data_IF_475741284161
#
_entry.id   IF_475741284161
#
_cell.length_a   1.000
_cell.length_b   1.000
_cell.length_c   1.000
_cell.angle_alpha   90.00
_cell.angle_beta   90.00
_cell.angle_gamma   90.00
#
_symmetry.space_group_name_H-M   'P 1'
#
loop_
_entity.id
_entity.type
_entity.pdbx_description
1 polymer ?
#
# COMPACT_ATOMS: atom_id res chain seq x y z
N UNK A 1 -2.17 -19.67 4.87
CA UNK A 1 -1.01 -19.27 5.77
C UNK A 1 -0.93 -17.88 6.25
N UNK A 2 -0.47 -17.29 7.18
CA UNK A 2 -0.13 -15.95 7.31
C UNK A 2 1.36 -15.39 6.82
N UNK A 3 1.70 -14.82 6.32
CA UNK A 3 3.17 -14.46 5.81
C UNK A 3 4.37 -14.07 7.26
N UNK A 4 5.16 -15.04 7.07
CA UNK A 4 6.29 -14.60 8.52
C UNK A 4 7.35 -14.82 7.50
N UNK A 5 7.74 -14.20 6.65
CA UNK A 5 8.92 -13.70 5.65
C UNK A 5 8.61 -12.46 4.69
N UNK A 6 9.62 -11.60 4.76
CA UNK A 6 9.65 -10.45 4.05
C UNK A 6 9.08 -10.87 2.51
N UNK A 7 9.65 -12.12 2.00
CA UNK A 7 9.32 -12.36 0.82
C UNK A 7 8.07 -13.17 0.87
N UNK A 8 7.52 -14.00 1.47
CA UNK A 8 5.83 -14.32 1.55
C UNK A 8 5.31 -12.90 1.65
N UNK A 9 5.44 -11.96 2.60
CA UNK A 9 4.85 -10.33 2.02
C UNK A 9 4.32 -9.71 1.17
N UNK A 10 6.10 -9.70 0.41
CA UNK A 10 5.99 -9.40 -1.35
C UNK A 10 5.32 -10.01 -2.16
N UNK A 11 5.38 -11.90 -2.31
CA UNK A 11 4.25 -12.80 -2.56
C UNK A 11 2.91 -11.82 -2.71
N UNK A 12 2.62 -11.68 -1.53
CA UNK A 12 1.14 -11.24 -1.11
C UNK A 12 0.71 -9.97 -1.59
N UNK A 13 2.07 -9.09 -1.43
CA UNK A 13 1.95 -7.83 -2.38
C UNK A 13 1.07 -7.99 -3.62
N UNK A 14 2.13 -8.66 -4.31
CA UNK A 14 2.01 -8.78 -5.87
C UNK A 14 0.99 -9.60 -6.13
N UNK A 15 0.38 -10.41 -5.49
CA UNK A 15 -1.15 -11.24 -5.59
C UNK A 15 -2.25 -10.29 -5.40
N UNK A 16 -1.97 -9.12 -4.45
CA UNK A 16 -2.90 -8.37 -4.50
C UNK A 16 -3.31 -6.97 -5.34
N UNK A 17 -1.52 -6.55 -5.64
CA UNK A 17 -1.75 -5.57 -7.23
C UNK A 17 -2.78 -6.05 -8.41
N UNK A 18 -2.05 -7.66 -8.67
CA UNK A 18 -2.15 -7.93 -9.52
C UNK A 18 -4.12 -8.48 -9.82
N UNK A 19 -4.43 -8.57 -8.48
CA UNK A 19 -6.14 -9.08 -8.38
C UNK A 19 -6.48 -7.70 -8.07
N UNK A 20 -6.20 -6.10 -8.14
CA UNK A 20 -6.42 -4.79 -8.11
C UNK A 20 -6.12 -4.63 -9.55
N UNK A 21 -5.41 -4.89 -10.48
CA UNK A 21 -4.93 -4.42 -11.84
C UNK A 21 -6.13 -5.17 -12.99
N UNK A 22 -6.54 -6.58 -12.20
CA UNK A 22 -7.66 -7.32 -13.05
C UNK A 22 -8.95 -6.69 -12.81
N UNK A 23 -9.03 -6.68 -11.49
CA UNK A 23 -10.53 -5.51 -11.44
C UNK A 23 -10.72 -4.36 -12.47
N UNK A 24 -9.50 -3.36 -11.81
CA UNK A 24 -9.78 -2.32 -12.94
C UNK A 24 -9.88 -2.13 -13.89
N UNK A 25 -9.76 -3.50 -14.62
CA UNK A 25 -9.72 -3.69 -16.23
C UNK A 25 -10.97 -4.12 -16.95
N UNK A 26 -11.77 -4.78 -15.88
CA UNK A 26 -13.10 -5.05 -16.67
C UNK A 26 -14.27 -3.96 -15.29
N UNK A 27 -13.83 -3.45 -14.30
CA UNK A 27 -14.55 -2.48 -13.39
C UNK A 27 -13.71 -1.12 -13.43
N UNK A 28 -13.65 -0.20 -14.28
CA UNK A 28 -12.10 0.47 -13.95
C UNK A 28 -12.69 1.67 -13.02
N UNK A 29 -14.39 2.32 -12.19
CA UNK A 29 -14.58 2.91 -11.26
C UNK A 29 -14.94 1.76 -10.03
N UNK A 30 -14.28 0.71 -10.22
CA UNK A 30 -14.89 -0.18 -9.19
C UNK A 30 -13.90 0.32 -7.84
N UNK A 31 -14.24 0.33 -6.91
CA UNK A 31 -13.54 0.49 -5.36
C UNK A 31 -13.00 -0.34 -4.92
N UNK A 32 -13.29 -1.86 -5.43
CA UNK A 32 -12.91 -2.87 -5.07
C UNK A 32 -11.32 -3.11 -5.41
N UNK A 33 -11.06 -2.10 -6.67
CA UNK A 33 -9.28 -2.21 -7.13
C UNK A 33 -8.51 -0.85 -6.41
N UNK A 34 -8.95 0.02 -5.79
CA UNK A 34 -8.40 0.89 -4.42
C UNK A 34 -8.47 -0.01 -3.66
N UNK A 35 -9.58 -0.81 -2.83
CA UNK A 35 -9.24 -1.54 -1.98
C UNK A 35 -7.80 -2.49 -1.92
N UNK A 36 -7.67 -3.49 -3.07
CA UNK A 36 -6.63 -4.31 -3.13
C UNK A 36 -5.73 -3.91 -3.44
N UNK A 37 -5.54 -2.79 -3.96
CA UNK A 37 -4.14 -1.64 -4.14
C UNK A 37 -3.98 -1.05 -2.71
N UNK A 38 -4.46 -0.67 -2.24
CA UNK A 38 -4.15 -0.19 -0.75
C UNK A 38 -3.34 -1.54 0.15
N UNK A 39 -4.00 -2.50 0.05
CA UNK A 39 -3.23 -4.07 0.45
C UNK A 39 -1.76 -4.33 -0.03
N UNK A 40 -1.90 -4.22 -1.05
CA UNK A 40 -0.56 -4.02 -2.09
C UNK A 40 0.77 -3.42 -1.17
N UNK A 41 0.01 -2.10 -0.93
CA UNK A 41 0.78 -1.32 -0.43
C UNK A 41 1.19 -1.68 1.38
N UNK A 42 0.21 -1.67 1.38
CA UNK A 42 0.91 -2.67 3.28
C UNK A 42 1.50 -3.77 3.10
N UNK A 43 1.22 -4.59 2.56
CA UNK A 43 2.32 -6.10 2.53
C UNK A 43 3.77 -5.11 2.05
N UNK A 44 3.64 -4.94 1.66
CA UNK A 44 5.25 -3.93 0.84
C UNK A 44 5.99 -3.23 1.96
N UNK A 45 5.45 -2.70 2.79
CA UNK A 45 5.57 -1.92 3.99
C UNK A 45 5.95 -3.07 4.82
N UNK A 46 5.34 -3.50 5.46
CA UNK A 46 5.39 -4.64 6.24
C UNK A 46 6.13 -5.57 5.90
N UNK A 47 6.54 -6.36 4.65
CA UNK A 47 7.70 -6.49 4.25
C UNK A 47 9.28 -5.84 4.09
N UNK A 48 8.93 -4.23 4.00
CA UNK A 48 10.22 -3.87 4.20
C UNK A 48 10.63 -4.04 5.81
N UNK A 49 9.75 -3.59 6.75
CA UNK A 49 9.63 -3.33 8.21
C UNK A 49 10.53 -5.18 8.81
N UNK A 50 9.90 -5.95 8.23
CA UNK A 50 10.38 -7.03 8.46
C UNK A 50 11.34 -7.45 7.89
N UNK A 51 12.16 -7.19 6.88
CA UNK A 51 13.85 -6.95 6.03
C UNK A 51 14.84 -6.00 7.14
N UNK A 52 13.98 -5.29 7.62
CA UNK A 52 14.64 -4.14 8.20
C UNK A 52 14.60 -4.71 9.77
N UNK A 53 14.44 -5.68 10.26
CA UNK A 53 14.41 -5.89 11.95
C UNK A 53 13.25 -5.52 12.48
N UNK A 54 12.69 -4.60 11.95
CA UNK A 54 11.55 -3.69 12.82
C UNK A 54 10.30 -4.17 12.97
N UNK A 55 9.62 -4.28 14.05
CA UNK A 55 8.81 -4.72 14.90
C UNK A 55 7.44 -4.01 13.96
N UNK A 56 5.96 -4.78 13.45
CA UNK A 56 5.04 -3.94 13.49
C UNK A 56 3.49 -4.81 13.73
N UNK A 57 2.42 -3.59 13.88
CA UNK A 57 1.38 -4.57 14.60
C UNK A 57 0.93 -5.17 13.31
N UNK A 58 0.54 -7.00 13.65
CA UNK A 58 0.26 -7.84 12.98
C UNK A 58 -1.38 -7.49 12.63
N UNK A 59 -1.94 -7.54 13.90
CA UNK A 59 -3.59 -7.52 14.02
C UNK A 59 -4.38 -6.08 13.99
N UNK A 60 -5.14 -5.73 14.15
CA UNK A 60 -6.11 -4.42 14.79
C UNK A 60 -5.77 -3.66 13.43
N UNK A 61 -6.23 -2.66 14.40
CA UNK A 61 -6.71 -1.18 13.50
C UNK A 61 -5.38 -0.86 12.60
N UNK A 62 -4.27 -0.67 14.02
CA UNK A 62 -2.70 -0.21 13.54
C UNK A 62 -2.10 -1.37 12.38
N UNK A 63 -2.66 -2.68 12.39
CA UNK A 63 -1.97 -3.51 11.56
C UNK A 63 -2.15 -2.99 9.58
N UNK A 64 -2.91 -1.76 9.78
CA UNK A 64 -3.89 -1.56 8.77
C UNK A 64 -3.41 0.16 8.41
N UNK A 65 -2.94 0.51 9.34
CA UNK A 65 -2.60 1.92 9.02
C UNK A 65 -1.30 2.49 8.28
N UNK A 66 -1.63 3.05 7.11
CA UNK A 66 -0.34 2.73 5.95
C UNK A 66 0.34 4.22 6.29
N UNK A 67 0.09 5.14 6.92
CA UNK A 67 0.51 5.91 7.17
C UNK A 67 1.62 5.66 8.55
N UNK A 68 1.30 4.96 9.71
CA UNK A 68 2.37 4.55 10.37
C UNK A 68 3.31 3.46 10.43
N UNK A 69 3.15 2.87 9.15
CA UNK A 69 3.55 1.94 8.62
C UNK A 69 4.73 2.83 7.67
N UNK A 70 4.19 3.34 6.96
CA UNK A 70 5.01 3.87 6.18
C UNK A 70 6.08 4.86 7.26
N UNK A 71 5.68 5.55 8.03
CA UNK A 71 6.77 6.44 9.01
C UNK A 71 7.52 5.22 9.59
N UNK A 72 7.47 4.31 10.21
CA UNK A 72 8.13 3.37 10.94
C UNK A 72 9.07 2.80 9.95
N UNK A 73 9.10 2.59 8.43
CA UNK A 73 9.38 2.16 7.48
C UNK A 73 10.98 3.14 7.31
N UNK A 74 11.41 4.46 8.07
CA UNK A 74 11.45 5.32 8.15
C UNK A 74 11.37 6.25 6.74
N UNK A 75 10.72 5.94 6.17
CA UNK A 75 9.88 7.26 5.12
C UNK A 75 9.40 8.52 5.62
N UNK A 76 9.09 9.60 4.72
CA UNK A 76 8.56 10.62 5.17
C UNK A 76 8.00 11.02 4.11
N UNK A 77 6.49 11.83 4.71
CA UNK A 77 5.71 12.11 3.23
C UNK A 77 5.80 13.01 2.72
N UNK A 78 7.04 13.99 3.28
CA UNK A 78 7.51 15.03 2.66
C UNK A 78 8.63 14.73 1.09
N UNK A 79 8.55 13.55 1.55
CA UNK A 79 9.63 12.14 0.38
C UNK A 79 8.87 11.84 -0.28
N UNK A 80 7.73 12.05 -0.54
CA UNK A 80 7.11 12.02 -1.61
C UNK A 80 6.85 13.34 -2.45
N UNK A 81 7.19 12.76 -4.02
CA UNK A 81 6.73 13.68 -4.92
C UNK A 81 5.85 14.31 -5.62
N UNK A 82 4.92 13.90 -4.70
CA UNK A 82 3.54 13.75 -5.17
C UNK A 82 2.32 14.57 -5.23
N UNK A 83 2.22 15.82 -6.16
CA UNK A 83 2.35 17.05 -6.70
C UNK A 83 0.48 16.76 -6.88
N UNK A 84 -0.13 15.41 -7.54
CA UNK A 84 -1.58 15.26 -7.54
C UNK A 84 -2.51 14.59 -6.10
N UNK A 85 -1.72 14.18 -5.39
CA UNK A 85 -2.36 13.68 -4.19
C UNK A 85 -3.00 11.83 -4.46
N UNK A 86 -1.93 11.35 -5.53
CA UNK A 86 -2.84 10.48 -5.32
C UNK A 86 -1.95 9.09 -4.85
N UNK A 87 -1.06 9.33 -4.66
CA UNK A 87 0.01 8.74 -3.75
C UNK A 87 -0.59 9.36 -1.90
N UNK A 88 -0.37 10.09 -1.66
CA UNK A 88 -0.93 10.76 -0.36
C UNK A 88 -2.31 10.21 0.23
N UNK A 89 -3.11 10.14 -0.41
CA UNK A 89 -4.09 9.53 -0.57
C UNK A 89 -4.51 8.15 -0.07
N UNK A 90 -3.23 7.06 -0.26
CA UNK A 90 -3.49 5.73 0.33
C UNK A 90 -2.83 6.12 1.76
N UNK A 91 -1.75 7.17 1.92
CA UNK A 91 -1.27 7.07 2.90
C UNK A 91 -2.40 7.60 4.34
N UNK A 92 -3.43 8.74 3.75
CA UNK A 92 -4.22 9.76 4.69
C UNK A 92 -5.53 9.19 5.08
N UNK A 93 -6.24 8.24 3.34
CA UNK A 93 -7.69 8.09 3.70
C UNK A 93 -8.13 6.67 3.62
N UNK A 94 -6.72 5.79 2.76
CA UNK A 94 -6.91 4.61 2.77
C UNK A 94 -7.75 3.68 4.02
N UNK A 95 -9.07 2.72 3.63
CA UNK A 95 -9.36 2.40 5.43
C UNK A 95 -9.90 0.77 4.85
N UNK A 96 -9.76 0.13 5.61
CA UNK A 96 -10.51 -1.40 5.58
C UNK A 96 -11.98 -1.55 5.75
N UNK A 97 -12.49 -0.36 6.16
CA UNK A 97 -13.74 -0.27 5.99
C UNK A 97 -14.63 -0.34 4.67
N UNK A 98 -13.58 0.01 3.27
CA UNK A 98 -14.43 0.25 2.22
C UNK A 98 -14.14 -0.77 1.62
N UNK A 99 -14.20 -2.11 2.33
CA UNK A 99 -14.61 -3.51 1.66
C UNK A 99 -16.23 -3.60 1.82
N UNK A 100 -17.13 -2.93 2.41
CA UNK A 100 -18.15 -2.35 2.18
C UNK A 100 -19.05 -1.17 1.49
N UNK A 101 -17.78 -0.85 1.01
CA UNK A 101 -18.24 0.51 0.31
C UNK A 101 -18.73 0.55 -1.78
N UNK A 102 -19.54 1.15 -2.09
CA UNK A 102 -19.64 1.01 -3.79
C UNK A 102 -18.94 1.82 -4.05
N UNK A 103 -18.74 3.51 -2.99
CA UNK A 103 -17.94 4.26 -3.55
C UNK A 103 -16.72 4.70 -2.79
N UNK A 104 -16.36 5.71 -3.22
CA UNK A 104 -15.08 5.99 -1.96
C UNK A 104 -15.60 7.07 -1.35
N UNK A 105 -15.53 7.03 0.01
CA UNK A 105 -16.39 8.27 0.55
C UNK A 105 -15.76 9.37 0.39
N UNK A 106 -14.33 9.61 0.50
CA UNK A 106 -13.38 10.56 0.87
C UNK A 106 -13.02 10.83 -0.48
N UNK A 107 -13.37 10.48 -1.90
CA UNK A 107 -12.70 11.39 -3.17
C UNK A 107 -12.51 12.29 -3.38
N UNK A 108 -11.05 13.14 -3.62
CA UNK A 108 -10.84 14.66 -3.40
C UNK A 108 -11.25 15.09 -5.29
N UNK A 109 -12.24 14.41 -5.88
CA UNK A 109 -12.25 14.19 -7.10
C UNK A 109 -11.16 13.38 -8.58
N UNK A 110 -10.58 12.48 -7.74
CA UNK A 110 -9.49 11.58 -7.80
C UNK A 110 -9.98 10.39 -9.07
N UNK A 111 -9.12 10.32 -10.20
CA UNK A 111 -9.99 9.19 -10.89
C UNK A 111 -8.95 7.95 -10.66
N UNK A 112 -10.06 6.42 -10.51
CA UNK A 112 -9.57 5.59 -9.97
C UNK A 112 -8.40 5.20 -10.83
N UNK A 113 -8.13 5.49 -12.10
CA UNK A 113 -6.73 5.10 -12.77
C UNK A 113 -5.60 5.77 -11.96
N UNK A 114 -5.99 7.36 -11.91
CA UNK A 114 -4.86 7.81 -11.02
C UNK A 114 -4.35 7.07 -9.74
N UNK A 115 -5.40 6.50 -9.08
CA UNK A 115 -5.12 6.16 -7.54
C UNK A 115 -4.64 5.06 -8.05
N UNK A 116 -4.86 4.16 -9.01
CA UNK A 116 -4.11 2.50 -9.29
C UNK A 116 -3.04 2.75 -9.64
N UNK A 117 -2.56 4.00 -10.51
CA UNK A 117 -1.49 4.46 -10.52
C UNK A 117 -0.22 4.73 -9.57
N UNK A 118 -1.20 5.44 -8.47
CA UNK A 118 -0.73 6.29 -7.25
C UNK A 118 -0.14 4.51 -6.46
N UNK A 119 -0.63 3.66 -6.27
CA UNK A 119 -0.64 2.53 -5.55
C UNK A 119 0.59 2.03 -6.11
N UNK A 120 0.74 1.94 -6.89
CA UNK A 120 2.28 1.03 -8.22
C UNK A 120 3.48 1.98 -7.61
N UNK A 121 3.28 3.15 -7.91
CA UNK A 121 4.65 4.16 -7.78
C UNK A 121 4.86 3.82 -6.01
N UNK A 122 4.17 4.03 -4.86
CA UNK A 122 4.35 3.72 -3.72
C UNK A 122 4.75 2.25 -3.41
N UNK A 123 3.93 1.15 -3.89
CA UNK A 123 4.83 -0.32 -3.90
C UNK A 123 6.52 -0.64 -4.85
N UNK A 124 6.54 0.04 -5.96
CA UNK A 124 7.54 0.30 -6.67
C UNK A 124 8.68 0.76 -5.60
N UNK A 125 8.32 1.89 -4.89
CA UNK A 125 9.24 2.70 -4.27
C UNK A 125 9.43 1.74 -3.11
N UNK A 126 8.51 1.24 -2.33
CA UNK A 126 8.94 0.30 -1.32
C UNK A 126 9.43 -1.16 -1.78
N UNK A 127 8.97 -1.44 -2.98
CA UNK A 127 9.68 -2.74 -3.29
C UNK A 127 10.97 -2.63 -3.55
N UNK A 128 11.98 -1.28 -3.76
CA UNK A 128 12.67 -1.05 -4.33
C UNK A 128 13.55 -0.65 -3.00
N UNK A 129 13.08 -0.51 -1.92
CA UNK A 129 13.53 -0.02 -0.53
C UNK A 129 13.88 -1.67 -0.14
N UNK A 130 13.19 -2.35 -0.14
CA UNK A 130 13.35 -3.88 0.35
C UNK A 130 14.91 -4.90 -0.23
N UNK A 131 15.12 -4.25 -1.80
CA UNK A 131 16.04 -5.35 -2.33
C UNK A 131 16.81 -4.25 -2.18
N UNK A 132 17.15 -3.22 -1.66
CA UNK A 132 18.63 -2.24 -1.26
C UNK A 132 18.92 -3.08 0.23
N UNK A 133 19.87 -3.49 -0.19
CA UNK A 133 21.02 -3.82 1.33
C UNK A 133 20.66 -2.64 2.01
N UNK A 134 19.67 -3.00 3.40
CA UNK A 134 20.18 -1.86 4.67
C UNK A 134 22.01 -1.69 4.75
N UNK A 135 22.35 -0.33 5.16
CA UNK A 135 23.66 0.41 4.96
C UNK A 135 23.40 -0.23 6.65
N UNK A 136 24.84 -1.43 6.61
CA UNK A 136 25.54 -1.33 8.21
C UNK A 136 25.28 0.00 8.54
N UNK A 137 25.29 -0.28 9.80
CA UNK A 137 25.40 1.28 10.89
C UNK A 137 26.09 0.38 11.77
#
# INVERSE_FOLDING_TARGET
MSPHTYQQWLAVAKQRASDAEAISKHQPQSVGSVYLAGYAIECSLKALLHRQGRPFPQHGNEGHNLKGLWEASGFRLCDLQDTKGIQTFFLQEWNTAWRYETTIPSNPGLAIADLMQGAKLLTGKIQTAVRRRPKRR
#
